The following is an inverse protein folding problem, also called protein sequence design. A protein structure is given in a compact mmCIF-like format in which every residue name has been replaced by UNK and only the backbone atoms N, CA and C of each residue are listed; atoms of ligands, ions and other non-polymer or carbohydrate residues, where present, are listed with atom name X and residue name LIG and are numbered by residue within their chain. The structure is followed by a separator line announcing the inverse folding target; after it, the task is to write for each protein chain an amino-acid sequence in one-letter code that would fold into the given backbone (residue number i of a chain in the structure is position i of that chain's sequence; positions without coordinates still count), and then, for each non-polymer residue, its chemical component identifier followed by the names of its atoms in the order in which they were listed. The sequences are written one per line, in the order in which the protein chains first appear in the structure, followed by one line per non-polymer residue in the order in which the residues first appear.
data_IF_563372529546
#
_entry.id   IF_563372529546
#
_cell.length_a   1.000
_cell.length_b   1.000
_cell.length_c   1.000
_cell.angle_alpha   90.00
_cell.angle_beta   90.00
_cell.angle_gamma   90.00
#
_symmetry.space_group_name_H-M   'P 1'
#
loop_
_entity.id
_entity.type
_entity.pdbx_description
1 polymer ?
#
# COMPACT_ATOMS: atom_id res chain seq x y z
N UNK A 1 -7.40 3.88 10.58
CA UNK A 1 -6.00 3.45 9.95
C UNK A 1 -5.32 4.96 9.84
N UNK A 2 -6.12 5.61 9.22
CA UNK A 2 -5.19 7.42 8.90
C UNK A 2 -5.23 8.62 10.24
N UNK A 3 -5.69 7.90 11.55
CA UNK A 3 -5.61 9.06 12.56
C UNK A 3 -4.55 8.44 13.46
N UNK A 4 -4.78 7.98 14.28
CA UNK A 4 -4.16 7.04 15.41
C UNK A 4 -2.75 6.89 14.84
N UNK A 5 -2.27 6.10 14.02
CA UNK A 5 -1.16 5.52 13.52
C UNK A 5 -0.20 7.21 13.33
N UNK A 6 -1.38 7.75 12.16
CA UNK A 6 -0.28 8.92 11.90
C UNK A 6 -0.09 9.80 12.38
N UNK A 7 -0.91 9.93 14.00
CA UNK A 7 -0.57 10.81 14.94
C UNK A 7 1.29 11.20 15.13
N UNK A 8 2.12 10.04 15.29
CA UNK A 8 2.86 10.11 15.44
C UNK A 8 3.52 10.60 14.78
N UNK A 9 3.77 10.69 13.47
CA UNK A 9 4.08 10.68 12.25
C UNK A 9 4.23 12.28 11.92
N UNK A 10 3.09 13.32 12.45
CA UNK A 10 2.31 14.38 12.23
C UNK A 10 3.03 15.05 13.71
N UNK A 11 3.47 14.15 14.52
CA UNK A 11 4.08 15.46 15.75
C UNK A 11 5.33 15.38 15.30
N UNK A 12 6.13 14.84 14.74
CA UNK A 12 7.85 14.79 14.05
C UNK A 12 7.85 15.42 13.35
N UNK A 13 6.55 15.88 12.23
CA UNK A 13 6.32 17.25 11.14
C UNK A 13 6.27 18.31 11.60
N UNK A 14 5.68 18.45 12.82
CA UNK A 14 5.70 19.06 13.90
C UNK A 14 6.85 20.06 14.34
N UNK A 15 7.56 19.24 14.72
CA UNK A 15 8.98 19.47 15.19
C UNK A 15 10.16 19.43 14.38
N UNK A 16 10.13 19.07 12.94
CA UNK A 16 11.01 19.23 12.26
C UNK A 16 11.94 20.01 12.18
N UNK A 17 11.67 21.20 12.22
CA UNK A 17 12.75 22.50 12.54
C UNK A 17 13.79 22.64 13.42
N UNK A 18 13.54 21.44 14.51
CA UNK A 18 14.51 21.17 15.62
C UNK A 18 15.22 19.80 15.05
N UNK A 19 15.31 18.71 14.59
CA UNK A 19 15.35 17.55 14.12
C UNK A 19 16.16 17.53 13.42
N UNK A 20 15.88 18.34 12.52
CA UNK A 20 16.37 18.55 11.14
C UNK A 20 18.37 18.46 10.56
N UNK A 21 18.69 18.18 11.61
CA UNK A 21 20.28 18.22 11.34
C UNK A 21 20.67 16.99 12.49
N UNK A 22 19.75 16.29 13.25
CA UNK A 22 19.83 15.18 14.62
C UNK A 22 20.44 13.71 13.72
N UNK A 23 21.68 13.53 14.71
CA UNK A 23 22.30 12.03 14.16
C UNK A 23 20.55 11.24 14.13
N UNK A 24 19.90 11.32 15.37
CA UNK A 24 18.63 10.99 15.65
C UNK A 24 18.07 10.45 14.11
N UNK A 25 17.66 11.27 12.89
CA UNK A 25 17.34 11.62 11.97
C UNK A 25 17.70 10.55 10.73
N UNK A 26 19.23 10.15 10.73
CA UNK A 26 19.95 8.84 9.89
C UNK A 26 19.31 7.86 10.64
N UNK A 27 19.62 7.56 12.04
CA UNK A 27 18.85 6.13 12.54
C UNK A 27 17.83 6.01 12.12
N UNK A 28 17.24 6.90 12.32
CA UNK A 28 15.27 6.68 12.19
C UNK A 28 15.16 6.28 10.87
N UNK A 29 15.65 6.99 9.49
CA UNK A 29 16.17 6.38 8.49
C UNK A 29 16.07 4.97 8.14
N UNK A 30 17.18 4.44 8.60
CA UNK A 30 17.31 3.05 8.69
C UNK A 30 16.13 2.01 9.06
N UNK A 31 15.80 2.47 10.57
CA UNK A 31 14.43 1.63 11.01
C UNK A 31 12.98 1.73 10.34
N UNK A 32 13.22 3.20 9.95
CA UNK A 32 12.15 3.09 9.28
C UNK A 32 11.78 2.46 7.51
N UNK A 33 13.02 2.45 6.44
CA UNK A 33 13.28 1.28 5.82
C UNK A 33 13.14 0.19 6.00
N UNK A 34 13.61 -0.34 7.08
CA UNK A 34 13.56 -1.87 7.71
C UNK A 34 12.04 -2.11 7.74
N UNK A 35 11.57 -1.69 8.57
CA UNK A 35 10.10 -1.47 8.88
C UNK A 35 9.07 -1.61 7.33
N UNK A 36 9.09 -0.34 6.75
CA UNK A 36 8.71 -0.71 5.02
C UNK A 36 9.11 -2.47 4.57
N UNK A 37 10.16 -2.45 4.31
CA UNK A 37 10.37 -3.82 3.65
C UNK A 37 10.11 -4.57 4.50
N UNK A 38 10.01 -4.95 5.96
CA UNK A 38 9.21 -5.71 6.66
C UNK A 38 7.59 -6.10 6.90
N UNK A 39 7.17 -5.14 6.95
CA UNK A 39 5.68 -4.81 6.56
C UNK A 39 5.49 -5.57 5.44
N UNK A 40 5.87 -4.89 4.10
CA UNK A 40 5.83 -5.44 2.71
C UNK A 40 5.89 -6.93 2.29
N UNK A 41 7.30 -7.75 3.40
CA UNK A 41 7.01 -8.71 3.32
C UNK A 41 6.02 -9.54 3.32
N UNK A 42 5.76 -9.26 5.26
CA UNK A 42 4.72 -10.30 6.07
C UNK A 42 3.61 -9.46 5.38
N UNK A 43 2.80 -8.82 4.87
CA UNK A 43 1.84 -8.44 3.69
C UNK A 43 1.68 -9.20 2.61
N UNK A 44 2.90 -9.81 2.03
CA UNK A 44 2.66 -10.90 1.34
C UNK A 44 2.33 -12.57 1.08
N UNK A 45 2.36 -13.02 2.45
CA UNK A 45 2.64 -14.03 3.35
C UNK A 45 1.21 -13.94 4.17
N UNK A 46 0.62 -12.96 4.57
CA UNK A 46 -0.95 -12.99 5.35
C UNK A 46 -2.12 -13.67 4.40
N UNK A 47 -3.28 -13.74 4.91
CA UNK A 47 -4.04 -13.99 4.41
C UNK A 47 -5.21 -13.16 5.21
N UNK A 48 -5.39 -12.92 6.25
CA UNK A 48 -6.29 -12.22 6.70
C UNK A 48 -6.75 -10.74 5.79
N UNK A 49 -7.48 -10.42 5.36
CA UNK A 49 -7.82 -9.30 4.41
C UNK A 49 -7.50 -7.86 5.41
N UNK A 50 -7.92 -7.90 6.43
CA UNK A 50 -7.45 -6.81 7.76
C UNK A 50 -6.16 -6.39 7.60
N UNK A 51 -5.69 -7.49 7.87
CA UNK A 51 -3.91 -7.62 8.24
C UNK A 51 -3.30 -7.49 7.11
N UNK A 52 -3.58 -7.89 5.74
CA UNK A 52 -3.06 -7.02 4.65
C UNK A 52 -3.12 -5.87 4.13
N UNK A 53 -4.42 -5.08 4.69
CA UNK A 53 -4.71 -3.45 4.32
C UNK A 53 -3.42 -2.74 5.84
N UNK A 54 -4.12 -3.64 6.96
CA UNK A 54 -3.10 -2.89 8.05
C UNK A 54 -1.36 -2.98 7.67
N UNK A 55 -0.77 -4.01 7.89
CA UNK A 55 1.00 -3.99 6.83
C UNK A 55 0.93 -3.30 6.10
N UNK A 56 -0.16 -3.11 5.48
CA UNK A 56 -0.02 -1.98 4.17
C UNK A 56 0.13 -0.66 4.19
N UNK A 57 -0.57 -0.19 5.45
CA UNK A 57 -0.27 1.06 6.37
C UNK A 57 0.96 1.09 6.83
N UNK A 58 1.64 0.34 7.57
CA UNK A 58 3.03 0.24 8.36
C UNK A 58 3.71 0.27 7.61
N UNK A 59 3.72 -0.16 6.25
CA UNK A 59 4.78 -0.46 5.32
C UNK A 59 4.91 1.26 4.87
N UNK A 60 3.78 1.97 4.24
CA UNK A 60 3.87 3.82 3.90
C UNK A 60 4.41 4.55 4.86
N UNK A 61 3.38 4.25 6.50
CA UNK A 61 3.90 4.68 7.70
C UNK A 61 5.79 4.54 7.80
N UNK A 62 6.05 3.83 7.01
CA UNK A 62 7.88 3.16 6.82
C UNK A 62 8.06 4.70 6.17
N UNK A 63 7.54 4.75 5.05
CA UNK A 63 7.71 5.50 3.72
C UNK A 63 7.58 6.57 4.40
N UNK A 64 6.71 7.20 4.61
CA UNK A 64 6.49 8.82 5.59
C UNK A 64 7.59 9.02 6.67
N UNK A 65 7.81 8.40 7.75
CA UNK A 65 8.92 8.59 8.16
C UNK A 65 10.56 8.56 7.60
N UNK A 66 10.79 7.76 6.65
CA UNK A 66 11.57 7.38 6.47
C UNK A 66 11.81 9.07 5.36
N UNK A 67 11.21 10.07 4.97
CA UNK A 67 11.16 10.95 3.90
C UNK A 67 11.08 12.12 5.27
N UNK A 68 10.58 11.72 6.01
CA UNK A 68 10.63 12.90 7.21
C UNK A 68 12.22 13.08 8.14
N UNK A 69 12.89 11.91 7.64
CA UNK A 69 14.44 11.37 8.27
C UNK A 69 15.24 12.48 7.25
N UNK A 70 14.76 12.40 5.79
CA UNK A 70 15.50 12.80 4.71
C UNK A 70 15.80 14.49 5.16
N UNK A 71 14.63 15.14 5.90
CA UNK A 71 14.33 16.82 6.03
C UNK A 71 13.43 16.98 5.20
N UNK A 72 12.95 16.05 4.37
CA UNK A 72 11.20 16.56 3.89
C UNK A 72 10.06 16.13 3.78
N UNK A 73 10.09 17.14 5.10
CA UNK A 73 8.27 17.03 5.90
C UNK A 73 7.49 17.31 5.01
N UNK A 74 7.75 18.52 3.92
CA UNK A 74 6.05 19.06 3.37
C UNK A 74 6.02 17.60 2.43
N UNK A 75 6.82 16.66 1.71
CA UNK A 75 6.37 15.49 1.11
C UNK A 75 6.04 14.92 1.33
N UNK A 76 6.45 14.38 3.58
CA UNK A 76 5.79 13.64 4.45
C UNK A 76 4.17 13.42 4.66
N UNK A 77 3.99 15.26 4.70
CA UNK A 77 2.53 15.72 5.05
C UNK A 77 1.79 15.33 4.03
N UNK A 78 2.69 15.92 2.57
CA UNK A 78 1.24 15.46 1.32
C UNK A 78 1.02 13.76 1.24
N UNK A 79 2.09 13.35 1.38
CA UNK A 79 1.97 11.65 1.59
C UNK A 79 0.87 11.27 2.50
N UNK A 80 1.07 12.01 3.55
CA UNK A 80 -0.28 11.59 4.68
C UNK A 80 -1.22 11.78 4.37
N UNK A 81 -1.79 13.11 3.93
CA UNK A 81 -3.03 13.57 3.44
C UNK A 81 -3.54 12.29 2.51
N UNK A 82 -2.60 12.22 1.10
CA UNK A 82 -3.06 11.25 0.16
C UNK A 82 -3.45 9.77 0.64
N UNK A 83 -2.45 9.27 1.33
CA UNK A 83 -2.70 7.92 1.88
C UNK A 83 -3.80 7.89 2.90
N UNK A 84 -4.10 9.08 3.87
CA UNK A 84 -5.43 9.05 4.38
C UNK A 84 -6.82 8.95 3.85
N UNK A 85 -6.84 9.50 2.31
CA UNK A 85 -8.03 9.39 1.41
C UNK A 85 -8.07 7.86 0.65
N UNK A 86 -7.26 7.45 0.36
CA UNK A 86 -7.71 5.90 -0.21
C UNK A 86 -7.32 4.71 0.88
N UNK A 87 -6.71 5.18 2.19
CA UNK A 87 -6.88 3.65 2.70
C UNK A 87 -8.08 4.22 3.41
N UNK A 88 -8.80 5.20 3.68
CA UNK A 88 -10.02 5.12 4.39
C UNK A 88 -10.90 4.51 3.09
N UNK A 89 -11.03 4.16 1.81
CA UNK A 89 -11.79 3.68 1.33
C UNK A 89 -11.67 2.11 1.24
N UNK A 90 -9.87 1.78 1.12
CA UNK A 90 -9.97 0.70 1.23
C UNK A 90 -10.28 -0.18 2.08
N UNK A 91 -10.52 0.27 3.19
CA UNK A 91 -11.16 -0.38 4.82
C UNK A 91 -12.23 -0.04 5.27
N UNK A 92 -13.15 1.02 4.01
CA UNK A 92 -14.95 0.54 3.91
C UNK A 92 -14.81 -0.21 3.32
N UNK A 93 -14.26 -0.72 1.68
CA UNK A 93 -14.72 -1.45 0.79
C UNK A 93 -14.18 -2.71 1.74
N UNK A 94 -13.44 -3.41 2.10
CA UNK A 94 -12.76 -4.26 3.13
C UNK A 94 -13.84 -4.78 4.07
N UNK A 95 -14.40 -3.92 4.79
CA UNK A 95 -15.79 -4.27 5.97
C UNK A 95 -16.93 -4.49 5.49
N UNK A 96 -17.21 -3.99 4.17
CA UNK A 96 -18.77 -4.66 3.05
C UNK A 96 -18.43 -5.77 3.37
N UNK A 97 -16.82 -5.87 2.77
CA UNK A 97 -16.21 -7.69 2.05
C UNK A 97 -16.70 -8.41 3.07
N UNK A 98 -16.18 -8.62 3.90
CA UNK A 98 -16.50 -9.07 5.56
C UNK A 98 -17.40 -9.51 5.93
N UNK A 99 -18.18 -8.43 5.69
CA UNK A 99 -19.52 -8.43 6.22
C UNK A 99 -20.54 -9.16 5.64
N UNK A 100 -20.41 -9.65 4.33
CA UNK A 100 -21.07 -10.12 3.17
C UNK A 100 -20.79 -11.45 3.33
N UNK A 101 -19.67 -11.60 3.29
CA UNK A 101 -19.05 -13.05 3.79
C UNK A 101 -19.16 -13.65 5.58
N UNK A 102 -20.15 -12.84 6.20
CA UNK A 102 -20.41 -13.32 7.71
C UNK A 102 -19.15 -13.42 8.46
N UNK A 103 -18.77 -12.36 8.55
CA UNK A 103 -17.24 -11.93 9.62
C UNK A 103 -16.21 -12.82 8.77
N UNK A 104 -15.95 -13.78 7.52
CA UNK A 104 -14.90 -14.46 7.22
C UNK A 104 -13.81 -13.11 6.87
N UNK A 105 -12.73 -13.36 7.00
CA UNK A 105 -11.52 -12.41 6.73
C UNK A 105 -10.75 -12.96 5.70
N UNK A 106 -10.89 -14.44 5.68
CA UNK A 106 -9.22 -15.11 4.65
C UNK A 106 -10.19 -15.19 3.56
N UNK A 107 -9.22 -14.08 2.24
CA UNK A 107 -8.80 -14.29 1.54
C UNK A 107 -8.88 -15.48 0.32
N UNK A 108 -8.47 -16.67 1.26
CA UNK A 108 -8.60 -17.82 0.17
C UNK A 108 -9.62 -18.42 0.13
N UNK A 109 -11.00 -18.45 1.19
CA UNK A 109 -12.61 -18.60 0.73
C UNK A 109 -12.97 -17.72 -0.02
N UNK A 110 -12.56 -16.00 -0.23
CA UNK A 110 -13.27 -15.37 -0.91
C UNK A 110 -12.88 -15.58 -2.42
N UNK A 111 -13.28 -15.20 -3.68
CA UNK A 111 -13.18 -14.92 -5.04
C UNK A 111 -14.06 -14.55 -5.82
N UNK A 112 -14.35 -14.21 -6.64
CA UNK A 112 -15.23 -13.70 -7.71
C UNK A 112 -15.63 -12.35 -7.34
N UNK A 113 -15.83 -11.58 -6.24
CA UNK A 113 -16.81 -10.49 -5.98
C UNK A 113 -16.96 -9.66 -6.85
N UNK A 114 -16.29 -8.93 -7.99
CA UNK A 114 -16.33 -8.54 -9.04
C UNK A 114 -18.10 -8.49 -9.46
N UNK A 115 -18.28 -9.91 -9.75
CA UNK A 115 -19.74 -10.32 -10.23
C UNK A 115 -21.27 -9.67 -8.94
N UNK A 116 -20.49 -10.25 -8.28
CA UNK A 116 -21.64 -9.88 -7.18
C UNK A 116 -22.01 -8.48 -6.51
N UNK A 117 -20.67 -7.84 -6.40
CA UNK A 117 -20.81 -6.88 -5.33
C UNK A 117 -20.05 -5.81 -6.38
N UNK A 118 -20.34 -5.25 -7.72
CA UNK A 118 -19.40 -4.13 -8.72
C UNK A 118 -19.01 -3.41 -8.70
N UNK A 119 -19.69 -2.42 -7.36
CA UNK A 119 -19.47 -1.35 -7.05
C UNK A 119 -18.70 -0.85 -6.15
N UNK A 120 -18.31 -1.58 -4.98
CA UNK A 120 -17.39 -2.18 -4.12
C UNK A 120 -16.04 -2.92 -4.69
N UNK A 121 -16.21 -3.69 -5.49
CA UNK A 121 -15.14 -3.97 -6.31
C UNK A 121 -14.26 -2.90 -7.43
N UNK A 122 -14.94 -1.94 -8.18
CA UNK A 122 -14.57 -1.00 -8.43
C UNK A 122 -13.96 0.48 -7.54
N UNK A 123 -14.14 0.49 -6.52
CA UNK A 123 -13.95 1.35 -5.10
C UNK A 123 -12.33 0.48 -4.67
N UNK A 124 -12.70 -0.95 -4.52
CA UNK A 124 -11.27 -1.64 -3.79
C UNK A 124 -10.01 -1.20 -4.40
N UNK A 125 -10.52 -1.75 -6.28
CA UNK A 125 -9.77 -1.76 -7.37
C UNK A 125 -9.32 -0.42 -7.63
N UNK A 126 -9.85 0.41 -7.46
CA UNK A 126 -9.04 1.56 -7.28
C UNK A 126 -7.92 2.59 -6.30
N UNK A 127 -8.25 2.17 -5.09
CA UNK A 127 -8.08 2.30 -4.65
C UNK A 127 -6.64 1.59 -4.01
N UNK A 128 -6.82 -0.05 -3.97
CA UNK A 128 -5.62 -1.02 -4.60
C UNK A 128 -4.51 -0.14 -5.79
N UNK A 129 -4.74 0.42 -6.84
CA UNK A 129 -4.25 1.06 -7.61
C UNK A 129 -3.74 2.38 -7.12
N UNK A 130 -4.53 3.39 -6.58
CA UNK A 130 -3.69 4.16 -5.85
C UNK A 130 -2.97 4.12 -4.97
N UNK A 131 -2.71 3.07 -4.35
CA UNK A 131 -1.35 2.32 -3.02
C UNK A 131 -0.18 2.17 -4.11
N UNK A 132 -0.38 1.50 -5.07
CA UNK A 132 0.63 1.17 -6.21
C UNK A 132 1.38 2.35 -6.93
N UNK A 133 0.75 3.64 -6.66
CA UNK A 133 1.19 4.82 -7.41
C UNK A 133 0.79 4.78 -8.85
N UNK A 134 0.22 4.56 -9.59
CA UNK A 134 -0.43 3.99 -10.92
C UNK A 134 -0.59 5.58 -11.41
N UNK A 135 0.09 6.07 -12.46
CA UNK A 135 -0.20 7.47 -13.37
C UNK A 135 -1.49 8.15 -13.11
N UNK A 136 -1.48 9.57 -12.58
CA UNK A 136 -3.08 10.39 -12.21
C UNK A 136 -3.80 9.54 -11.44
N UNK A 137 -3.42 8.69 -10.10
CA UNK A 137 -3.95 8.33 -9.66
C UNK A 137 -3.31 9.03 -7.82
N UNK A 138 -3.94 9.81 -7.09
CA UNK A 138 -3.40 10.18 -5.76
C UNK A 138 -2.37 9.89 -5.09
N UNK A 139 -1.87 8.29 -5.14
CA UNK A 139 -0.91 8.03 -4.69
C UNK A 139 0.62 8.15 -5.49
N UNK A 140 0.05 8.26 -6.98
CA UNK A 140 1.40 8.86 -7.78
C UNK A 140 2.07 10.15 -7.63
N UNK A 141 1.59 11.32 -7.11
CA UNK A 141 1.64 12.27 -7.11
C UNK A 141 2.63 13.11 -6.29
N UNK A 142 2.13 11.89 -5.08
CA UNK A 142 3.08 11.95 -3.79
C UNK A 142 4.37 10.36 -3.78
N UNK A 143 3.89 9.44 -4.29
CA UNK A 143 5.00 8.03 -3.71
C UNK A 143 5.82 8.10 -4.93
N UNK A 144 5.99 8.73 -6.10
CA UNK A 144 6.61 8.90 -7.29
C UNK A 144 7.45 9.83 -7.09
N UNK A 145 7.25 10.75 -6.56
CA UNK A 145 7.94 12.34 -6.28
C UNK A 145 8.80 12.22 -5.24
N UNK A 146 8.31 11.30 -4.03
CA UNK A 146 9.18 10.81 -3.39
C UNK A 146 10.72 9.95 -3.12
N UNK A 147 10.15 9.16 -4.58
CA UNK A 147 11.17 7.54 -4.89
C UNK A 147 12.07 8.54 -5.80
N UNK A 148 11.99 9.47 -6.35
CA UNK A 148 12.12 10.45 -7.15
C UNK A 148 13.54 11.34 -6.50
N UNK A 149 12.88 12.26 -5.45
CA UNK A 149 13.45 12.60 -4.51
C UNK A 149 14.93 11.16 -3.46
N UNK A 150 14.26 10.42 -3.49
CA UNK A 150 15.25 9.37 -2.61
C UNK A 150 16.47 8.92 -3.55
N UNK A 151 16.12 8.95 -4.55
CA UNK A 151 17.11 8.75 -5.82
C UNK A 151 18.42 9.40 -6.17
N UNK A 152 17.65 11.19 -5.88
CA UNK A 152 18.26 12.36 -6.26
C UNK A 152 19.30 12.40 -4.77
N UNK A 153 18.93 12.13 -3.66
CA UNK A 153 19.71 12.27 -2.40
C UNK A 153 21.04 11.08 -2.21
N UNK A 154 21.98 11.64 -1.71
CA UNK A 154 23.26 10.99 -1.73
C UNK A 154 22.98 10.32 -0.50
N UNK A 155 22.00 8.62 -0.84
CA UNK A 155 22.05 7.89 0.46
C UNK A 155 23.03 6.47 0.05
N UNK A 156 22.83 6.20 1.17
CA UNK A 156 23.38 4.67 1.03
C UNK A 156 22.90 3.72 0.08
N UNK A 157 23.21 2.92 -0.46
CA UNK A 157 22.94 1.59 -1.39
C UNK A 157 22.27 1.35 -0.85
N UNK A 158 21.85 0.68 0.99
CA UNK A 158 21.81 0.05 1.24
C UNK A 158 20.04 0.31 1.62
N UNK A 159 20.24 2.05 1.94
CA UNK A 159 18.83 2.78 1.63
C UNK A 159 17.89 2.73 0.41
N UNK A 160 18.91 2.90 -0.72
CA UNK A 160 18.49 2.74 -1.66
C UNK A 160 17.49 1.23 -2.36
N UNK A 161 18.35 0.27 -1.71
CA UNK A 161 17.83 -1.01 -2.03
C UNK A 161 16.29 -1.37 -1.18
N UNK A 162 16.68 -0.90 0.12
CA UNK A 162 15.19 -0.45 1.03
C UNK A 162 13.90 -0.23 0.29
N UNK A 163 13.68 1.17 -0.10
CA UNK A 163 12.94 1.90 -1.17
C UNK A 163 12.53 0.69 -2.39
N UNK A 164 13.20 0.18 -2.95
CA UNK A 164 13.02 0.08 -4.22
C UNK A 164 12.37 -1.13 -3.74
N UNK A 165 13.13 -1.99 -3.25
CA UNK A 165 12.50 -3.45 -2.96
C UNK A 165 11.19 -3.79 -2.26
N UNK A 166 10.76 -2.74 -1.49
CA UNK A 166 9.48 -2.59 -0.92
C UNK A 166 9.01 -2.03 -2.19
N UNK A 167 8.36 -0.63 -2.36
CA UNK A 167 7.85 -0.50 -3.86
C UNK A 167 7.28 -1.60 -4.09
N UNK A 168 8.49 -2.58 -4.84
CA UNK A 168 8.12 -3.74 -5.34
C UNK A 168 7.00 -4.57 -4.96
N UNK A 169 7.37 -4.69 -3.50
CA UNK A 169 6.20 -5.78 -2.75
C UNK A 169 4.60 -4.92 -2.49
N UNK A 170 4.90 -3.35 -2.71
CA UNK A 170 3.68 -3.44 -2.47
C UNK A 170 2.95 -3.56 -3.91
N UNK A 171 3.10 -3.33 -4.96
CA UNK A 171 2.63 -4.08 -5.94
C UNK A 171 2.48 -5.62 -5.67
N UNK A 172 3.24 -6.11 -5.29
CA UNK A 172 3.41 -7.65 -5.48
C UNK A 172 2.13 -8.27 -4.50
N UNK A 173 2.03 -7.63 -3.00
CA UNK A 173 0.78 -8.04 -2.18
C UNK A 173 -0.38 -7.25 -2.69
N UNK A 174 -0.55 -6.16 -3.53
CA UNK A 174 -1.78 -5.71 -3.89
C UNK A 174 -2.50 -6.77 -5.30
N UNK A 175 -1.80 -7.01 -5.92
CA UNK A 175 -1.65 -7.81 -7.40
C UNK A 175 -2.16 -9.38 -6.88
N UNK A 176 -1.30 -9.68 -5.57
CA UNK A 176 -1.75 -10.94 -4.92
C UNK A 176 -3.52 -10.75 -4.70
N UNK A 177 -3.91 -9.33 -3.57
CA UNK A 177 -5.02 -9.37 -3.08
C UNK A 177 -6.10 -9.34 -4.27
N UNK A 178 -6.01 -8.47 -5.25
CA UNK A 178 -6.57 -8.50 -6.59
C UNK A 178 -7.32 -9.80 -7.22
N UNK A 179 -6.63 -10.77 -7.55
CA UNK A 179 -6.53 -12.26 -7.88
C UNK A 179 -6.98 -12.78 -6.97
N UNK A 180 -7.20 -12.91 -5.51
CA UNK A 180 -7.89 -13.98 -4.59
C UNK A 180 -9.29 -13.29 -4.68
N UNK A 181 -9.55 -12.00 -4.60
CA UNK A 181 -11.15 -11.16 -4.31
C UNK A 181 -11.97 -11.02 -5.60
N UNK A 182 -11.09 -10.74 -6.53
CA UNK A 182 -11.87 -10.47 -7.41
C UNK A 182 -12.03 -10.97 -9.37
N UNK A 183 -10.74 -12.04 -9.16
CA UNK A 183 -9.98 -13.00 -10.34
C UNK A 183 -10.76 -14.08 -10.23
N UNK A 184 -10.26 -15.15 -9.13
CA UNK A 184 -10.41 -16.44 -8.83
C UNK A 184 -11.60 -16.65 -8.87
N UNK A 185 -12.13 -18.24 -9.35
CA UNK A 185 -13.34 -18.19 -9.16
C UNK A 185 -13.90 -18.14 -7.70
N UNK A 186 -15.32 -18.42 -7.33
CA UNK A 186 -15.90 -18.41 -5.85
C UNK A 186 -15.50 -19.49 -5.31
N UNK A 187 -14.91 -19.59 -4.03
CA UNK A 187 -14.41 -20.68 -3.01
C UNK A 187 -15.39 -20.85 -2.26
N UNK A 188 -16.54 -20.38 -2.48
CA UNK A 188 -17.56 -19.97 -1.38
C UNK A 188 -18.36 -21.09 -0.69
N UNK A 189 -18.79 -21.32 0.61
CA UNK A 189 -19.46 -22.42 1.25
C UNK A 189 -20.81 -22.52 0.43
N UNK A 190 -21.60 -23.52 0.51
CA UNK A 190 -22.63 -23.33 0.03
C UNK A 190 -24.10 -22.71 0.46
N UNK A 191 -23.78 -22.11 1.23
CA UNK A 191 -24.94 -20.80 1.98
C UNK A 191 -24.43 -19.34 2.25
N UNK A 192 -24.87 -18.71 0.85
CA UNK A 192 -24.34 -17.23 0.95
C UNK A 192 -25.60 -16.56 0.46
N UNK A 193 -25.73 -15.50 1.33
CA UNK A 193 -27.01 -14.68 2.02
C UNK A 193 -26.52 -13.31 0.87
N UNK A 194 -25.91 -13.38 -0.24
CA UNK A 194 -25.66 -12.05 -0.65
C UNK A 194 -26.92 -10.69 -0.62
N UNK A 195 -26.46 -10.06 0.76
CA UNK A 195 -26.82 -8.43 1.03
C UNK A 195 -27.30 -7.87 -0.12
N UNK A 196 -28.26 -7.43 -1.24
CA UNK A 196 -27.67 -5.90 -1.50
C UNK A 196 -27.19 -4.61 -0.59
N UNK A 197 -26.43 -3.79 -1.74
CA UNK A 197 -25.25 -2.93 -1.32
C UNK A 197 -26.11 -2.17 -0.37
N UNK A 198 -26.07 -1.87 0.43
CA UNK A 198 -26.73 -0.58 2.12
C UNK A 198 -26.45 0.54 0.75
N UNK A 199 -27.06 1.71 0.31
CA UNK A 199 -27.09 3.05 -0.11
C UNK A 199 -26.22 3.46 0.63
N UNK A 200 -26.20 3.68 2.13
CA UNK A 200 -25.92 4.76 3.31
C UNK A 200 -24.01 4.45 2.69
N UNK A 201 -23.93 3.48 2.85
CA UNK A 201 -21.91 2.89 2.86
C UNK A 201 -21.75 2.93 1.51
N UNK A 202 -22.96 2.75 0.87
CA UNK A 202 -22.75 3.16 -0.87
C UNK A 202 -21.87 4.14 -1.69
N UNK A 203 -22.92 5.29 -1.22
CA UNK A 203 -22.91 6.92 -0.65
C UNK A 203 -21.75 7.31 -0.39
N UNK A 204 -21.11 6.76 1.27
CA UNK A 204 -20.07 7.09 1.70
C UNK A 204 -18.50 6.73 0.83
N UNK A 205 -18.78 5.49 0.00
CA UNK A 205 -17.62 4.83 -0.62
C UNK A 205 -17.63 5.80 -1.92
N UNK A 206 -18.72 5.88 -2.51
CA UNK A 206 -18.33 6.98 -3.90
C UNK A 206 -17.87 8.56 -3.45
N UNK A 207 -18.18 9.11 -2.53
CA UNK A 207 -17.68 10.28 -1.85
C UNK A 207 -16.06 10.11 -1.75
N UNK A 208 -15.39 8.86 -1.06
CA UNK A 208 -14.04 8.26 -0.76
C UNK A 208 -13.55 8.33 -1.99
N UNK A 209 -14.02 7.53 -3.29
CA UNK A 209 -13.63 7.41 -4.73
C UNK A 209 -12.87 8.64 -4.94
N UNK A 210 -14.40 9.71 -5.67
CA UNK A 210 -13.55 10.74 -6.43
C UNK A 210 -12.57 11.59 -5.38
N UNK A 211 -12.15 11.07 -4.13
CA UNK A 211 -11.08 12.09 -3.48
C UNK A 211 -10.00 11.61 -3.36
N UNK A 212 -9.99 9.98 -3.74
CA UNK A 212 -9.02 8.77 -4.20
C UNK A 212 -8.15 9.03 -5.53
N UNK A 213 -9.09 9.80 -6.15
CA UNK A 213 -9.01 10.39 -7.68
C UNK A 213 -8.03 11.74 -8.20
N UNK A 214 -8.89 12.85 -7.43
CA UNK A 214 -8.77 13.84 -7.30
C UNK A 214 -7.69 14.55 -6.19
N UNK A 215 -7.86 13.97 -5.19
CA UNK A 215 -7.32 15.06 -4.17
C UNK A 215 -5.71 15.28 -4.24
N UNK A 216 -5.13 13.59 -5.21
CA UNK A 216 -3.49 14.09 -5.20
C UNK A 216 -2.98 15.59 -5.94
N UNK A 217 -4.24 15.70 -7.39
CA UNK A 217 -3.74 16.81 -7.98
C UNK A 217 -3.44 18.10 -7.36
N UNK A 218 -5.25 18.11 -6.68
CA UNK A 218 -5.47 19.64 -5.94
C UNK A 218 -4.56 19.72 -4.99
N UNK A 219 -4.42 18.85 -3.94
CA UNK A 219 -3.62 19.36 -3.07
C UNK A 219 -2.07 19.33 -3.45
N UNK A 220 -1.32 19.12 -4.50
CA UNK A 220 0.09 19.04 -5.18
C UNK A 220 -0.12 20.64 -5.48
N UNK A 221 -1.11 21.14 -5.78
CA UNK A 221 -1.13 22.70 -6.46
C UNK A 221 -1.22 23.42 -5.07
N UNK A 222 -1.84 22.72 -3.89
CA UNK A 222 -2.34 23.57 -3.08
C UNK A 222 -1.05 23.79 -1.65
N UNK A 223 -0.89 22.51 -1.60
CA UNK A 223 0.98 22.43 -0.68
C UNK A 223 2.13 22.97 -1.52
N UNK A 224 2.15 22.59 -2.73
CA UNK A 224 4.11 23.30 -3.57
C UNK A 224 4.00 24.54 -4.19
N UNK A 225 4.63 25.19 -3.31
CA UNK A 225 4.28 26.50 -4.13
C UNK A 225 5.50 26.96 -5.58
N UNK A 226 6.10 25.97 -4.93
CA UNK A 226 7.25 26.18 -6.18
C UNK A 226 7.31 24.19 -6.71
N UNK A 227 7.51 24.12 -7.75
CA UNK A 227 7.68 22.11 -8.43
C UNK A 227 9.43 22.12 -7.59
N UNK A 228 9.29 20.80 -7.20
CA UNK A 228 10.69 20.58 -7.21
C UNK A 228 11.71 20.05 -8.14
N UNK A 229 12.70 20.80 -8.42
CA UNK A 229 13.75 20.37 -9.31
C UNK A 229 14.39 18.92 -8.93
N UNK A 230 13.74 18.20 -10.40
CA UNK A 230 14.35 16.74 -10.43
C UNK A 230 15.02 16.77 -11.81
N UNK A 231 16.73 16.20 -11.82
CA UNK A 231 17.94 16.20 -12.52
C UNK A 231 18.32 14.62 -11.97
N UNK A 232 18.03 13.93 -12.74
CA UNK A 232 17.70 11.89 -12.90
C UNK A 232 18.49 12.01 -14.32
N UNK A 233 19.27 11.20 -14.77
CA UNK A 233 19.43 10.04 -16.10
C UNK A 233 17.91 9.14 -15.73
N UNK A 234 17.95 8.90 -17.44
CA UNK A 234 16.45 8.39 -17.88
C UNK A 234 16.16 6.94 -17.24
N UNK A 235 17.49 6.17 -16.79
CA UNK A 235 17.25 4.78 -16.04
C UNK A 235 16.83 4.70 -14.92
N UNK A 236 17.43 5.63 -13.81
CA UNK A 236 16.95 6.03 -12.46
C UNK A 236 15.66 6.57 -12.73
N UNK A 237 14.82 7.11 -13.71
CA UNK A 237 13.78 7.97 -14.01
C UNK A 237 12.55 6.76 -14.00
N UNK A 238 12.98 5.54 -14.64
CA UNK A 238 11.82 4.62 -15.15
C UNK A 238 12.10 3.62 -14.09
N UNK A 239 13.19 3.53 -12.62
CA UNK A 239 13.65 2.42 -12.11
C UNK A 239 12.19 2.23 -11.39
N UNK A 240 11.06 2.99 -10.97
CA UNK A 240 10.17 3.39 -10.03
C UNK A 240 8.79 2.04 -11.11
N UNK A 241 8.94 2.76 -12.30
CA UNK A 241 8.23 1.44 -13.16
C UNK A 241 8.90 0.21 -13.20
N UNK A 242 10.13 -0.19 -13.92
CA UNK A 242 10.33 -1.70 -13.79
C UNK A 242 10.22 -2.53 -12.69
N UNK A 243 10.67 -1.64 -11.17
CA UNK A 243 10.55 -2.53 -9.82
C UNK A 243 8.71 -2.98 -9.98
N UNK A 244 8.26 -1.74 -10.18
CA UNK A 244 6.93 -2.45 -10.05
C UNK A 244 6.43 -3.07 -11.20
N UNK A 245 6.91 -3.35 -12.10
CA UNK A 245 6.47 -4.46 -13.47
C UNK A 245 6.74 -5.64 -12.74
N UNK A 246 8.34 -5.93 -12.25
CA UNK A 246 8.46 -6.55 -11.35
C UNK A 246 7.82 -7.67 -10.43
N UNK A 247 7.02 -6.78 -9.42
CA UNK A 247 6.02 -7.22 -8.52
C UNK A 247 4.88 -7.26 -8.97
N UNK A 248 4.67 -6.97 -10.32
CA UNK A 248 3.72 -7.35 -11.01
C UNK A 248 3.32 -8.78 -11.50
N UNK A 249 4.32 -9.34 -12.21
CA UNK A 249 4.92 -9.96 -12.36
C UNK A 249 4.84 -11.49 -11.63
N UNK A 250 5.31 -10.83 -10.58
CA UNK A 250 5.51 -11.97 -9.31
C UNK A 250 4.23 -12.20 -8.43
N UNK A 251 3.39 -11.04 -8.28
CA UNK A 251 2.32 -11.19 -7.97
C UNK A 251 1.88 -12.14 -8.67
N UNK A 252 1.02 -12.36 -9.83
CA UNK A 252 0.67 -13.22 -11.06
C UNK A 252 0.54 -14.54 -10.89
N UNK A 253 1.70 -14.38 -10.63
CA UNK A 253 2.79 -15.89 -10.74
C UNK A 253 2.22 -16.93 -9.68
N UNK A 254 2.21 -16.19 -9.03
CA UNK A 254 2.40 -16.62 -7.30
C UNK A 254 0.62 -16.82 -6.81
N UNK A 255 -0.35 -15.87 -7.68
CA UNK A 255 -1.42 -16.29 -7.16
C UNK A 255 -1.87 -17.38 -8.12
N UNK A 256 -1.50 -17.78 -9.50
CA UNK A 256 -1.95 -18.53 -10.36
C UNK A 256 -1.34 -20.17 -10.38
N UNK A 257 -0.27 -20.32 -9.04
CA UNK A 257 0.07 -21.60 -8.52
C UNK A 257 -1.52 -22.68 -7.87
N UNK A 258 -1.51 -23.42 -9.45
CA UNK A 258 -2.34 -24.35 -9.16
C UNK A 258 -1.62 -25.58 -7.88
N UNK A 259 -2.85 -26.20 -7.28
CA UNK A 259 -2.66 -27.74 -6.20
C UNK A 259 -1.20 -28.11 -6.70
N UNK A 260 -0.96 -28.49 -7.72
CA UNK A 260 0.30 -29.11 -8.44
C UNK A 260 1.67 -28.48 -7.79
N UNK A 261 1.42 -27.11 -7.69
CA UNK A 261 2.76 -26.55 -6.65
C UNK A 261 2.77 -27.05 -5.22
N UNK A 262 2.00 -27.73 -4.51
CA UNK A 262 2.36 -27.69 -3.29
C UNK A 262 3.10 -28.25 -2.25
N UNK A 263 4.01 -29.17 -2.91
CA UNK A 263 5.32 -29.29 -2.38
C UNK A 263 6.33 -28.13 -2.45
N UNK A 264 6.18 -27.13 -3.57
CA UNK A 264 6.60 -25.96 -3.37
C UNK A 264 6.58 -25.10 -2.01
N UNK A 265 4.97 -24.80 -1.84
CA UNK A 265 4.59 -24.53 -0.45
C UNK A 265 5.25 -25.15 1.12
N UNK A 266 5.29 -26.92 0.69
CA UNK A 266 5.31 -27.16 2.07
C UNK A 266 6.85 -27.18 1.99
N UNK A 267 7.89 -26.61 1.50
CA UNK A 267 9.43 -26.56 1.70
C UNK A 267 9.78 -25.36 1.99
N UNK A 268 8.35 -24.35 1.86
CA UNK A 268 8.79 -22.92 2.80
C UNK A 268 7.63 -22.88 3.76
N UNK A 269 7.35 -23.89 4.15
CA UNK A 269 6.26 -23.41 5.47
C UNK A 269 6.67 -22.71 6.33
N UNK A 270 7.84 -23.20 6.79
CA UNK A 270 8.49 -22.50 8.01
C UNK A 270 8.95 -21.17 7.77
N UNK A 271 8.93 -20.84 6.72
CA UNK A 271 9.49 -19.53 6.65
C UNK A 271 8.56 -18.50 6.48
N UNK A 272 7.15 -19.24 5.49
CA UNK A 272 6.17 -18.66 5.75
C UNK A 272 5.46 -18.42 7.09
N UNK A 273 5.63 -19.34 7.73
CA UNK A 273 5.11 -19.26 9.14
C UNK A 273 5.68 -18.16 10.27
N UNK A 274 6.82 -18.38 9.89
CA UNK A 274 8.40 -17.04 10.38
C UNK A 274 7.58 -15.44 9.83
N UNK A 275 7.71 -15.70 9.03
CA UNK A 275 6.81 -14.25 8.25
C UNK A 275 5.71 -13.77 8.67
N UNK A 276 4.69 -14.63 8.77
CA UNK A 276 3.29 -14.45 9.44
C UNK A 276 3.34 -14.26 10.57
N UNK A 277 3.84 -14.61 11.61
CA UNK A 277 4.17 -14.37 13.38
C UNK A 277 4.88 -13.59 13.80
N UNK A 278 5.61 -12.80 12.50
CA UNK A 278 6.68 -11.97 13.16
C UNK A 278 6.26 -10.47 13.66
N UNK A 279 4.97 -10.70 13.92
CA UNK A 279 4.53 -9.24 14.40
C UNK A 279 2.97 -9.65 15.73
N UNK A 280 2.86 -11.03 15.77
CA UNK A 280 2.36 -11.60 16.88
C UNK A 280 2.58 -12.63 17.13
#
# INVERSE_FOLDING_TARGET
SSTLVTAGVYLLIRFNNLLVDMFFLKFLLLISGLTMMMAGVSANYEFDLKKIIALSTLSQLGLMMSILSMGFYDLAFFHLLTHAMFKALLFMCAGMIIHMMNDNQDIRMMGGISFYIPMTSLCMNISNLALCGIPFLAGFYSKDLILEMVSMSNLNLLIFYLYYFSTGLTMYYTIRLLMYLMINDFNLLSIYNLYDEDYVMLKSMVILLFMSLFSGSFLSWMIFCYPYMIYLPFSMKIMVIYVSLLGLIMGYLISDMKIYSLNKFLYFYNLSFFFTMMWF
#
